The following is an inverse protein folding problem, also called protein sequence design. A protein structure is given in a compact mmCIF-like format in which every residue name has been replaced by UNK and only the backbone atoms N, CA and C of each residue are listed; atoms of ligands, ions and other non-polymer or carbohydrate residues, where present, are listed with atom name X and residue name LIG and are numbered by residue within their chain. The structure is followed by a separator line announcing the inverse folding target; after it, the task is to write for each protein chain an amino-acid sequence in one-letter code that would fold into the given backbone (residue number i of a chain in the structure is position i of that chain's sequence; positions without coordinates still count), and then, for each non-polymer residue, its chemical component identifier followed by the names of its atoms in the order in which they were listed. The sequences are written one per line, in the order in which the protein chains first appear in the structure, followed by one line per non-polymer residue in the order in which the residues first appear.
data_IF_950631205707
#
_entry.id   IF_950631205707
#
_cell.length_a   1.000
_cell.length_b   1.000
_cell.length_c   1.000
_cell.angle_alpha   90.00
_cell.angle_beta   90.00
_cell.angle_gamma   90.00
#
_symmetry.space_group_name_H-M   'P 1'
#
loop_
_entity.id
_entity.type
_entity.pdbx_description
1 polymer ?
#
# COMPACT_ATOMS: atom_id res chain seq x y z
N UNK A 1 29.98 4.82 -5.45
CA UNK A 1 28.97 4.07 -4.99
C UNK A 1 29.96 3.09 -5.42
N UNK A 2 30.08 1.27 -4.44
CA UNK A 2 30.48 0.37 -4.91
C UNK A 2 30.07 -0.51 -6.46
N UNK A 3 30.54 -1.75 -6.58
CA UNK A 3 29.78 -2.79 -7.28
C UNK A 3 29.17 -3.39 -7.17
N UNK A 4 28.64 -3.34 -6.19
CA UNK A 4 27.54 -3.80 -5.34
C UNK A 4 26.43 -2.90 -5.62
N UNK A 5 26.10 -1.83 -5.56
CA UNK A 5 25.71 -0.74 -5.77
C UNK A 5 25.15 -0.63 -6.91
N UNK A 6 25.93 -0.56 -8.11
CA UNK A 6 26.20 -0.27 -9.32
C UNK A 6 25.13 -1.14 -9.93
N UNK A 7 25.26 -2.54 -9.47
CA UNK A 7 24.49 -4.01 -9.93
C UNK A 7 23.06 -3.56 -9.20
N UNK A 8 23.08 -3.15 -8.45
CA UNK A 8 21.87 -3.14 -7.52
C UNK A 8 20.26 -2.05 -8.39
N UNK A 9 21.33 -1.19 -8.42
CA UNK A 9 20.80 0.57 -9.22
C UNK A 9 20.43 0.13 -10.59
N UNK A 10 21.35 -0.48 -11.72
CA UNK A 10 21.55 -0.75 -12.78
C UNK A 10 20.74 -2.13 -13.53
N UNK A 11 21.00 -3.63 -12.79
CA UNK A 11 20.40 -4.12 -13.21
C UNK A 11 19.05 -4.81 -12.46
N UNK A 12 18.92 -4.23 -11.67
CA UNK A 12 17.85 -3.86 -10.85
C UNK A 12 17.77 -5.05 -9.35
N UNK A 13 18.85 -5.36 -9.45
CA UNK A 13 19.72 -6.56 -8.93
C UNK A 13 19.56 -6.47 -7.07
N UNK A 14 19.22 -7.40 -6.37
CA UNK A 14 18.69 -7.26 -4.66
C UNK A 14 20.63 -7.53 -4.53
N UNK A 15 20.99 -7.04 -3.33
CA UNK A 15 22.22 -7.33 -2.66
C UNK A 15 22.90 -8.31 -2.77
N UNK A 16 21.92 -9.45 -2.10
CA UNK A 16 22.37 -11.28 -2.54
C UNK A 16 22.72 -11.20 -4.00
N UNK A 17 21.46 -11.17 -4.84
CA UNK A 17 22.04 -11.48 -6.10
C UNK A 17 22.90 -10.76 -6.63
N UNK A 18 23.34 -9.66 -6.07
CA UNK A 18 24.55 -8.79 -7.23
C UNK A 18 25.62 -9.54 -6.23
N UNK A 19 25.71 -9.93 -5.12
CA UNK A 19 27.32 -10.51 -4.50
C UNK A 19 26.95 -11.89 -4.70
N UNK A 20 26.40 -12.57 -5.48
CA UNK A 20 26.34 -13.87 -5.96
C UNK A 20 26.89 -13.41 -7.66
N UNK A 21 26.27 -12.75 -8.43
CA UNK A 21 26.33 -12.44 -9.39
C UNK A 21 28.26 -12.34 -9.29
N UNK A 22 28.09 -11.55 -8.65
CA UNK A 22 29.87 -11.66 -8.17
C UNK A 22 31.18 -12.46 -8.06
N UNK A 23 30.36 -13.38 -6.91
CA UNK A 23 31.05 -14.58 -6.68
C UNK A 23 31.14 -15.67 -7.55
N UNK A 24 30.35 -15.61 -8.66
CA UNK A 24 30.22 -16.79 -9.56
C UNK A 24 31.05 -16.03 -10.42
N UNK A 25 31.01 -14.78 -11.19
CA UNK A 25 31.89 -14.71 -11.90
C UNK A 25 33.70 -14.63 -11.93
N UNK A 26 33.86 -14.51 -10.10
CA UNK A 26 35.22 -14.59 -9.89
C UNK A 26 35.71 -15.47 -9.53
N UNK A 27 34.85 -16.65 -9.36
CA UNK A 27 35.13 -18.09 -8.37
C UNK A 27 35.32 -18.25 -7.45
N UNK A 28 34.74 -17.03 -6.35
CA UNK A 28 34.34 -17.23 -4.78
C UNK A 28 33.07 -17.59 -4.42
N UNK A 29 33.33 -19.17 -3.65
CA UNK A 29 32.16 -19.54 -2.91
C UNK A 29 31.97 -18.81 -2.13
N UNK A 30 30.21 -17.75 -2.67
CA UNK A 30 29.83 -17.34 -1.57
C UNK A 30 29.15 -17.56 -0.46
N UNK A 31 29.62 -18.38 0.68
CA UNK A 31 28.79 -19.10 1.76
C UNK A 31 27.90 -18.17 2.42
N UNK A 32 26.50 -18.17 1.64
CA UNK A 32 25.48 -17.35 2.85
C UNK A 32 25.20 -18.70 3.58
N UNK A 33 25.35 -17.61 5.30
CA UNK A 33 24.58 -18.60 6.44
C UNK A 33 23.26 -18.59 6.46
N UNK A 34 22.63 -18.71 7.63
CA UNK A 34 21.17 -18.78 8.03
C UNK A 34 20.20 -17.93 7.06
N UNK A 35 20.61 -17.00 6.37
CA UNK A 35 19.82 -16.44 5.34
C UNK A 35 19.83 -17.15 3.87
N UNK A 36 20.46 -18.66 4.11
CA UNK A 36 20.11 -19.23 2.69
C UNK A 36 19.01 -20.35 2.83
N UNK A 37 18.45 -20.78 3.81
CA UNK A 37 16.72 -21.23 3.95
C UNK A 37 16.31 -20.38 3.80
N UNK A 38 16.09 -19.17 4.58
CA UNK A 38 15.31 -18.26 4.39
C UNK A 38 14.37 -18.29 2.63
N UNK A 39 15.75 -17.40 2.07
CA UNK A 39 16.02 -17.60 0.99
C UNK A 39 15.26 -18.46 -0.48
N UNK A 40 15.68 -19.65 -0.10
CA UNK A 40 15.49 -20.67 -0.66
C UNK A 40 13.91 -21.00 -0.37
N UNK A 41 13.23 -20.54 0.86
CA UNK A 41 11.72 -20.72 1.48
C UNK A 41 11.18 -19.21 0.59
N UNK A 42 11.60 -18.35 0.43
CA UNK A 42 11.54 -17.31 -0.46
C UNK A 42 11.43 -17.36 -1.70
N UNK A 43 12.16 -18.28 -2.15
CA UNK A 43 12.09 -18.77 -3.35
C UNK A 43 10.94 -19.96 -3.96
N UNK A 44 10.33 -21.03 -3.13
CA UNK A 44 9.75 -21.59 -2.93
C UNK A 44 8.46 -20.91 -3.05
N UNK A 45 8.19 -19.64 -2.17
CA UNK A 45 6.58 -19.46 -2.07
C UNK A 45 6.59 -18.55 -3.44
N UNK A 46 7.43 -17.72 -3.95
CA UNK A 46 7.31 -17.38 -5.32
C UNK A 46 6.96 -17.96 -6.18
N UNK A 47 7.91 -19.69 -6.12
CA UNK A 47 7.61 -20.33 -7.50
C UNK A 47 5.77 -20.89 -6.92
N UNK A 48 5.31 -21.02 -5.97
CA UNK A 48 4.21 -21.31 -5.28
C UNK A 48 3.05 -20.81 -6.15
N UNK A 49 3.84 -19.24 -5.96
CA UNK A 49 2.88 -18.48 -6.32
C UNK A 49 2.63 -18.00 -7.96
N UNK A 50 3.37 -18.20 -8.37
CA UNK A 50 3.30 -18.33 -9.65
C UNK A 50 2.29 -19.28 -10.49
N UNK A 51 2.79 -20.41 -10.08
CA UNK A 51 1.89 -21.81 -10.14
C UNK A 51 0.58 -21.63 -10.11
N UNK A 52 -0.01 -21.08 -8.81
CA UNK A 52 -1.13 -20.61 -8.32
C UNK A 52 -1.50 -19.85 -9.92
N UNK A 53 -1.00 -18.89 -9.99
CA UNK A 53 -1.44 -17.71 -11.05
C UNK A 53 -1.87 -18.66 -12.41
N UNK A 54 -0.71 -19.52 -13.15
CA UNK A 54 -1.00 -20.17 -14.13
C UNK A 54 -2.45 -21.05 -13.91
N UNK A 55 -2.37 -22.13 -12.75
CA UNK A 55 -3.87 -22.39 -12.92
C UNK A 55 -4.88 -21.61 -12.29
N UNK A 56 -4.62 -20.68 -12.12
CA UNK A 56 -6.03 -19.55 -12.06
C UNK A 56 -6.48 -18.79 -13.06
N UNK A 57 -5.45 -18.69 -14.61
CA UNK A 57 -5.47 -18.86 -15.57
C UNK A 57 -6.32 -20.00 -16.52
N UNK A 58 -5.94 -21.13 -16.28
CA UNK A 58 -6.03 -22.27 -16.97
C UNK A 58 -7.81 -22.08 -16.37
N UNK A 59 -8.13 -22.35 -15.37
CA UNK A 59 -9.28 -22.53 -15.01
C UNK A 59 -9.73 -21.23 -15.31
N UNK A 60 -9.58 -19.90 -15.62
CA UNK A 60 -10.56 -18.91 -16.62
C UNK A 60 -10.42 -19.25 -18.30
N UNK A 61 -9.72 -19.72 -18.30
CA UNK A 61 -9.64 -20.42 -20.04
C UNK A 61 -10.62 -21.41 -19.86
N UNK A 62 -10.96 -22.46 -19.40
CA UNK A 62 -12.20 -23.66 -19.39
C UNK A 62 -13.68 -23.61 -19.14
N UNK A 63 -14.14 -24.58 -19.26
CA UNK A 63 -15.94 -24.83 -19.59
C UNK A 63 -16.03 -23.91 -18.15
N UNK A 64 -15.29 -23.96 -16.92
CA UNK A 64 -16.26 -23.46 -15.63
C UNK A 64 -15.73 -21.57 -15.76
N UNK A 65 -14.95 -21.51 -16.67
CA UNK A 65 -14.52 -19.87 -16.45
C UNK A 65 -15.79 -19.10 -17.32
N UNK A 66 -16.14 -19.48 -18.27
CA UNK A 66 -16.86 -18.88 -19.31
C UNK A 66 -18.00 -17.61 -18.62
N UNK A 67 -18.63 -18.31 -17.54
CA UNK A 67 -19.22 -16.51 -16.97
C UNK A 67 -18.32 -15.70 -17.15
N UNK A 68 -17.15 -16.05 -16.23
CA UNK A 68 -15.94 -15.15 -15.83
C UNK A 68 -15.33 -14.20 -17.14
N UNK A 69 -14.94 -15.14 -18.27
CA UNK A 69 -14.99 -14.39 -19.40
C UNK A 69 -15.95 -13.60 -19.92
N UNK A 70 -17.41 -13.99 -19.80
CA UNK A 70 -18.42 -13.40 -20.10
C UNK A 70 -18.57 -11.91 -19.57
N UNK A 71 -18.61 -11.83 -18.23
CA UNK A 71 -18.16 -10.64 -16.97
C UNK A 71 -17.31 -9.61 -17.87
N UNK A 72 -15.65 -10.22 -18.03
CA UNK A 72 -14.51 -9.70 -18.28
C UNK A 72 -15.00 -8.67 -19.86
N UNK A 73 -15.70 -9.59 -20.77
CA UNK A 73 -16.12 -9.02 -22.15
C UNK A 73 -17.28 -7.85 -21.83
N UNK A 74 -18.40 -7.88 -21.18
CA UNK A 74 -19.12 -7.42 -20.41
C UNK A 74 -18.87 -5.62 -19.89
N UNK A 75 -17.50 -5.79 -19.24
CA UNK A 75 -16.97 -4.90 -18.35
C UNK A 75 -15.92 -4.38 -19.58
N UNK A 76 -16.25 -4.56 -21.10
CA UNK A 76 -14.96 -4.25 -22.07
C UNK A 76 -13.33 -4.75 -22.12
N UNK A 77 -13.27 -5.24 -21.06
CA UNK A 77 -11.51 -5.88 -21.18
C UNK A 77 -11.19 -6.67 -22.01
N UNK A 78 -10.32 -6.52 -22.63
CA UNK A 78 -9.08 -6.84 -23.93
C UNK A 78 -9.00 -7.94 -23.39
N UNK A 79 -9.09 -9.16 -24.32
CA UNK A 79 -8.20 -10.79 -24.15
C UNK A 79 -6.34 -10.10 -23.61
N UNK A 80 -6.04 -8.95 -24.23
CA UNK A 80 -4.57 -9.01 -24.80
C UNK A 80 -4.53 -8.50 -23.08
N UNK A 81 -5.00 -7.39 -22.27
CA UNK A 81 -4.91 -6.78 -21.03
C UNK A 81 -5.10 -7.87 -20.16
N UNK A 82 -6.20 -9.26 -20.11
CA UNK A 82 -6.63 -10.51 -19.65
C UNK A 82 -5.29 -11.15 -19.50
N UNK A 83 -4.09 -11.33 -20.42
CA UNK A 83 -3.40 -12.11 -20.57
C UNK A 83 -2.08 -10.95 -20.28
N UNK A 84 -2.06 -9.93 -20.23
CA UNK A 84 -0.59 -8.70 -19.69
C UNK A 84 -0.99 -8.50 -17.98
N UNK A 85 -1.92 -8.73 -17.82
CA UNK A 85 -2.20 -9.20 -16.02
C UNK A 85 -2.38 -10.38 -15.30
N UNK A 86 -2.09 -11.32 -16.46
CA UNK A 86 -2.76 -13.01 -15.66
C UNK A 86 -3.77 -12.62 -14.83
N UNK A 87 -4.74 -12.40 -15.47
CA UNK A 87 -6.34 -12.53 -14.43
C UNK A 87 -6.36 -13.77 -14.60
N UNK A 88 -7.01 -13.99 -13.89
CA UNK A 88 -7.77 -15.85 -13.65
C UNK A 88 -8.52 -16.16 -12.74
N UNK A 89 -9.33 -16.99 -12.52
CA UNK A 89 -10.43 -17.24 -12.10
C UNK A 89 -10.43 -18.22 -10.68
N UNK A 90 -10.73 -18.14 -9.68
CA UNK A 90 -10.66 -18.93 -8.42
C UNK A 90 -12.09 -19.94 -8.86
N UNK A 91 -11.69 -21.34 -8.94
CA UNK A 91 -13.00 -22.28 -8.94
C UNK A 91 -13.99 -21.79 -7.83
N UNK A 92 -15.49 -22.10 -7.84
CA UNK A 92 -16.31 -22.44 -6.81
C UNK A 92 -15.84 -23.58 -5.96
N UNK A 93 -15.20 -23.90 -5.31
CA UNK A 93 -14.74 -25.07 -4.39
C UNK A 93 -13.56 -24.53 -3.24
N UNK A 94 -14.15 -25.16 -2.41
CA UNK A 94 -13.09 -25.17 -0.91
C UNK A 94 -11.59 -26.03 -1.06
N UNK A 95 -11.21 -26.28 -2.05
CA UNK A 95 -10.10 -27.07 -1.66
C UNK A 95 -9.56 -27.88 -3.25
N UNK A 96 -9.81 -27.24 -4.51
CA UNK A 96 -9.22 -27.37 -5.46
C UNK A 96 -7.68 -27.30 -5.35
N UNK A 97 -7.45 -25.85 -5.26
CA UNK A 97 -5.81 -25.30 -5.35
C UNK A 97 -5.61 -26.36 -3.99
N UNK A 98 -5.94 -26.29 -3.00
CA UNK A 98 -5.45 -27.15 -1.89
C UNK A 98 -5.25 -28.72 -2.07
N UNK A 99 -5.46 -29.23 -3.14
CA UNK A 99 -5.93 -30.76 -3.85
C UNK A 99 -4.40 -30.41 -4.74
N UNK A 100 -4.65 -29.22 -5.52
CA UNK A 100 -3.18 -29.18 -6.21
C UNK A 100 -1.81 -28.94 -5.91
N UNK A 101 -1.81 -28.52 -4.55
CA UNK A 101 -0.68 -27.79 -3.98
C UNK A 101 -0.51 -29.31 -3.19
N UNK A 102 -0.93 -29.85 -3.01
CA UNK A 102 -0.79 -31.29 -2.21
C UNK A 102 -0.14 -32.61 -2.97
N UNK A 103 -0.92 -32.72 -4.25
CA UNK A 103 -0.72 -33.45 -5.37
C UNK A 103 1.26 -33.17 -5.97
N UNK A 104 1.07 -31.53 -5.54
CA UNK A 104 2.76 -30.96 -6.39
C UNK A 104 3.92 -31.49 -4.92
N UNK A 105 3.42 -31.90 -4.09
CA UNK A 105 4.21 -32.02 -2.65
C UNK A 105 4.84 -30.18 -2.15
N UNK A 106 3.81 -29.40 -2.23
CA UNK A 106 4.18 -28.07 -1.62
C UNK A 106 4.19 -28.54 0.16
N UNK A 107 5.10 -28.06 1.00
CA UNK A 107 5.43 -28.10 2.07
C UNK A 107 3.62 -27.51 2.79
N UNK A 108 3.75 -28.09 3.74
CA UNK A 108 2.61 -26.81 4.55
C UNK A 108 3.42 -25.17 5.34
N UNK A 109 4.25 -25.40 5.58
CA UNK A 109 4.75 -23.78 5.69
C UNK A 109 4.82 -23.17 4.53
N UNK A 110 4.90 -23.68 3.39
CA UNK A 110 4.70 -22.24 2.15
C UNK A 110 3.49 -21.89 1.95
N UNK A 111 2.59 -23.32 1.98
CA UNK A 111 0.67 -23.15 1.94
C UNK A 111 0.95 -21.98 2.69
N UNK A 112 1.09 -22.39 4.14
CA UNK A 112 0.25 -21.63 5.16
C UNK A 112 1.16 -19.65 4.95
N UNK A 113 2.06 -19.49 4.52
CA UNK A 113 2.72 -18.68 4.09
C UNK A 113 2.22 -17.75 2.70
N UNK A 114 1.57 -18.87 1.66
CA UNK A 114 1.10 -17.80 0.54
C UNK A 114 -0.30 -17.08 0.56
N UNK A 115 -0.85 -17.03 1.60
CA UNK A 115 -1.62 -16.16 2.10
C UNK A 115 -3.63 -16.80 0.71
N UNK A 116 -3.16 -17.71 0.33
CA UNK A 116 -4.03 -18.74 -0.78
C UNK A 116 -4.97 -19.28 0.26
N UNK A 117 -4.71 -19.57 1.35
CA UNK A 117 -5.55 -20.43 2.58
C UNK A 117 -5.90 -20.00 3.52
N UNK A 118 -6.93 -20.81 4.15
CA UNK A 118 -7.42 -20.45 5.39
C UNK A 118 -7.37 -21.66 6.47
N UNK A 119 -6.88 -21.13 7.36
CA UNK A 119 -6.75 -22.23 8.27
C UNK A 119 -7.70 -22.02 9.37
N UNK A 120 -8.37 -22.84 9.24
CA UNK A 120 -9.67 -22.80 10.82
C UNK A 120 -9.47 -24.62 11.66
N UNK A 121 -10.81 -24.40 12.33
CA UNK A 121 -10.93 -25.95 13.32
C UNK A 121 -10.95 -26.87 12.49
N UNK A 122 -11.72 -26.57 11.29
CA UNK A 122 -12.55 -27.71 10.29
C UNK A 122 -11.58 -28.39 9.37
N UNK A 123 -10.34 -27.53 9.68
CA UNK A 123 -9.24 -27.78 8.35
C UNK A 123 -8.76 -26.64 7.67
N UNK A 124 -8.44 -26.63 6.64
CA UNK A 124 -7.24 -26.09 5.56
C UNK A 124 -8.14 -26.00 4.19
N UNK A 125 -8.46 -24.61 3.69
CA UNK A 125 -9.38 -24.66 2.69
C UNK A 125 -8.87 -23.02 1.67
N UNK A 126 -9.66 -23.33 0.62
CA UNK A 126 -8.84 -22.25 0.04
C UNK A 126 -9.33 -21.00 0.02
N UNK A 127 -8.84 -20.33 0.17
CA UNK A 127 -8.90 -18.81 0.23
C UNK A 127 -10.23 -18.08 -0.28
N UNK A 128 -9.91 -18.10 -1.69
CA UNK A 128 -10.11 -17.68 -2.88
C UNK A 128 -11.25 -18.44 -3.62
N UNK A 129 -12.30 -18.42 -3.57
CA UNK A 129 -13.96 -19.19 -4.12
C UNK A 129 -14.45 -18.15 -5.45
N UNK A 130 -14.85 -18.84 -6.28
CA UNK A 130 -15.72 -18.22 -7.18
C UNK A 130 -15.42 -16.65 -7.43
N UNK A 131 -14.11 -16.36 -7.17
CA UNK A 131 -13.61 -15.13 -7.71
C UNK A 131 -12.60 -14.68 -8.76
N UNK A 132 -13.10 -13.80 -9.83
CA UNK A 132 -12.21 -12.97 -10.90
C UNK A 132 -10.80 -12.82 -9.96
N UNK A 133 -9.59 -13.01 -10.39
CA UNK A 133 -8.27 -13.27 -9.72
C UNK A 133 -7.25 -12.19 -10.70
N UNK A 134 -6.93 -11.15 -9.36
CA UNK A 134 -6.10 -10.31 -9.83
C UNK A 134 -4.56 -10.52 -9.50
N UNK A 135 -3.56 -11.00 -9.98
CA UNK A 135 -2.46 -11.13 -9.50
C UNK A 135 -1.66 -10.37 -8.86
N UNK A 136 -0.81 -9.75 -7.88
CA UNK A 136 -0.43 -8.99 -7.71
C UNK A 136 0.80 -8.66 -7.25
N UNK A 137 1.30 -7.99 -8.53
CA UNK A 137 3.36 -8.31 -8.48
C UNK A 137 4.34 -7.25 -7.54
N UNK A 138 5.43 -7.66 -7.20
CA UNK A 138 6.43 -6.94 -6.83
C UNK A 138 6.77 -5.85 -7.96
N UNK A 139 7.46 -4.38 -8.22
CA UNK A 139 8.56 -3.55 -8.94
C UNK A 139 8.75 -4.71 -10.12
N UNK A 140 9.78 -5.94 -9.53
CA UNK A 140 10.49 -6.30 -10.36
C UNK A 140 9.46 -7.89 -11.43
N UNK A 141 8.36 -7.94 -11.04
CA UNK A 141 7.27 -8.38 -12.16
C UNK A 141 7.22 -9.72 -11.48
N UNK A 142 7.01 -10.50 -10.44
CA UNK A 142 7.03 -11.33 -9.59
C UNK A 142 5.58 -11.60 -8.63
N UNK A 143 5.06 -12.05 -8.84
CA UNK A 143 3.57 -12.36 -8.03
C UNK A 143 4.14 -12.60 -6.82
N UNK A 144 3.50 -11.94 -5.53
CA UNK A 144 3.68 -11.78 -4.36
C UNK A 144 2.25 -11.76 -3.14
N UNK A 145 0.84 -11.76 -4.07
CA UNK A 145 -0.60 -12.03 -3.59
C UNK A 145 -1.43 -12.19 -4.79
N UNK A 146 -2.54 -11.80 -4.59
CA UNK A 146 -4.07 -11.47 -5.19
C UNK A 146 -4.90 -10.79 -4.61
N UNK A 147 -5.78 -10.30 -5.54
CA UNK A 147 -7.05 -9.81 -5.21
C UNK A 147 -7.72 -10.69 -5.87
N UNK A 148 -9.30 -10.39 -5.42
CA UNK A 148 -10.31 -11.51 -6.07
C UNK A 148 -11.70 -10.60 -5.97
N UNK A 149 -12.28 -10.93 -7.10
CA UNK A 149 -13.91 -10.05 -6.78
C UNK A 149 -14.51 -11.28 -7.35
N UNK A 150 -15.17 -11.38 -6.39
CA UNK A 150 -16.53 -12.25 -6.19
C UNK A 150 -17.38 -12.15 -7.32
N UNK A 151 -17.56 -13.63 -8.15
CA UNK A 151 -18.28 -13.65 -9.02
C UNK A 151 -20.14 -14.13 -8.66
N UNK A 152 -20.40 -14.46 -7.35
CA UNK A 152 -21.51 -13.89 -6.44
C UNK A 152 -21.44 -13.27 -6.13
N UNK A 153 -23.32 -12.46 -6.70
CA UNK A 153 -24.33 -11.14 -6.24
C UNK A 153 -24.04 -11.48 -4.54
N UNK A 154 -24.72 -12.52 -4.41
CA UNK A 154 -25.16 -12.72 -2.84
C UNK A 154 -23.96 -12.61 -1.31
N UNK A 155 -22.40 -12.63 -2.36
CA UNK A 155 -21.54 -12.63 -1.64
C UNK A 155 -20.88 -10.68 -0.99
N UNK A 156 -21.31 -10.68 0.34
CA UNK A 156 -21.15 -9.14 0.81
C UNK A 156 -19.48 -8.70 0.80
N UNK A 157 -18.65 -9.73 0.45
CA UNK A 157 -17.07 -9.36 -0.39
C UNK A 157 -17.04 -9.23 -1.17
N UNK A 158 -17.30 -7.76 -1.66
CA UNK A 158 -17.35 -7.79 -3.33
C UNK A 158 -15.45 -7.60 -4.01
N UNK A 159 -14.71 -7.51 -3.26
CA UNK A 159 -13.38 -7.46 -3.44
C UNK A 159 -12.53 -8.01 -1.96
N UNK A 160 -11.69 -9.50 -2.13
CA UNK A 160 -10.85 -9.99 -1.25
C UNK A 160 -9.36 -9.78 -1.41
N UNK A 161 -8.34 -9.53 -0.72
CA UNK A 161 -7.19 -9.45 -1.05
C UNK A 161 -6.09 -10.37 -0.42
N UNK A 162 -5.14 -11.29 -0.40
CA UNK A 162 -4.43 -12.31 0.64
C UNK A 162 -4.24 -10.98 1.80
N UNK A 163 -3.73 -11.82 2.82
CA UNK A 163 -3.49 -11.32 4.29
C UNK A 163 -2.19 -10.76 3.59
N UNK A 164 -1.86 -10.07 4.81
CA UNK A 164 -0.31 -9.71 4.76
C UNK A 164 0.79 -11.20 5.02
N UNK A 165 1.97 -10.77 4.45
CA UNK A 165 2.49 -12.06 4.49
C UNK A 165 3.70 -11.45 4.10
N UNK A 166 5.15 -12.35 4.41
CA UNK A 166 6.45 -12.05 4.23
C UNK A 166 6.72 -11.43 2.57
N UNK A 167 6.04 -11.50 1.91
CA UNK A 167 6.25 -11.16 0.47
C UNK A 167 5.07 -9.86 0.08
N UNK A 168 4.23 -9.27 1.08
CA UNK A 168 3.04 -8.90 0.51
C UNK A 168 2.53 -7.81 1.84
N UNK A 169 3.11 -6.80 1.69
CA UNK A 169 2.28 -5.72 2.62
C UNK A 169 1.19 -4.60 2.18
N UNK A 170 -0.03 -4.58 1.60
CA UNK A 170 -1.02 -3.98 1.65
C UNK A 170 -0.70 -2.49 1.36
N UNK A 171 -0.59 -1.76 2.59
CA UNK A 171 -0.22 -0.29 3.06
C UNK A 171 1.06 -0.11 2.34
N UNK A 172 2.14 -0.86 1.39
CA UNK A 172 3.16 -0.12 0.79
C UNK A 172 3.24 -0.71 -0.89
N UNK A 173 2.35 -1.78 -1.75
CA UNK A 173 2.14 -2.01 -2.58
C UNK A 173 0.96 -1.61 -3.67
N UNK A 174 1.44 -1.02 -5.34
CA UNK A 174 -0.04 -0.67 -6.23
C UNK A 174 0.11 -1.72 -7.19
N UNK A 175 -0.96 -1.73 -7.18
CA UNK A 175 -1.33 -2.82 -8.78
C UNK A 175 -0.69 -2.44 -9.82
N UNK A 176 -0.11 -2.94 -10.63
CA UNK A 176 0.13 -2.79 -11.79
C UNK A 176 1.23 -1.88 -12.30
N UNK A 177 2.17 -1.29 -11.38
CA UNK A 177 3.20 -0.58 -10.89
C UNK A 177 4.57 -1.26 -11.52
N UNK A 178 4.72 -2.43 -11.71
CA UNK A 178 5.84 -3.55 -12.12
C UNK A 178 5.68 -2.74 -13.89
N UNK A 179 4.25 -2.84 -14.09
CA UNK A 179 3.84 -2.46 -15.98
C UNK A 179 4.22 -0.77 -16.19
N UNK A 180 3.82 -0.01 -15.16
CA UNK A 180 3.79 1.12 -15.07
C UNK A 180 4.53 2.21 -14.77
N UNK A 181 5.65 1.41 -13.52
CA UNK A 181 6.94 2.54 -13.25
C UNK A 181 7.72 3.63 -14.42
N UNK A 182 8.21 2.81 -15.53
CA UNK A 182 9.30 3.55 -16.60
C UNK A 182 8.24 4.17 -17.02
N UNK A 183 7.41 4.15 -16.91
CA UNK A 183 5.98 5.38 -17.65
C UNK A 183 6.00 6.45 -16.56
N UNK A 184 5.50 6.58 -15.64
CA UNK A 184 5.55 7.09 -14.51
C UNK A 184 6.92 7.74 -14.36
N UNK A 185 7.97 7.06 -14.06
CA UNK A 185 9.58 7.92 -14.15
C UNK A 185 9.22 8.95 -15.22
N UNK A 186 9.23 8.20 -16.94
CA UNK A 186 9.89 9.00 -17.97
C UNK A 186 8.79 10.24 -18.29
N UNK A 187 7.13 10.02 -17.60
CA UNK A 187 6.38 11.36 -17.56
C UNK A 187 6.40 12.03 -16.62
N UNK A 188 7.38 11.92 -15.47
CA UNK A 188 7.27 12.53 -14.08
C UNK A 188 6.00 13.19 -13.49
N UNK A 189 4.82 11.81 -13.85
CA UNK A 189 2.85 12.16 -13.28
C UNK A 189 3.22 10.63 -13.14
N UNK A 190 1.95 10.00 -11.80
CA UNK A 190 1.47 8.82 -12.12
C UNK A 190 0.07 9.75 -11.57
N UNK A 191 -0.60 8.50 -11.88
CA UNK A 191 -2.42 8.39 -12.04
C UNK A 191 -2.59 7.80 -11.00
N UNK A 192 -2.92 7.73 -9.53
CA UNK A 192 -4.03 6.87 -8.33
C UNK A 192 -5.15 6.85 -8.44
N UNK A 193 -5.68 5.63 -8.70
CA UNK A 193 -6.70 5.01 -8.85
C UNK A 193 -7.16 4.12 -7.44
N UNK A 194 -8.77 3.75 -7.19
CA UNK A 194 -8.68 2.87 -5.99
C UNK A 194 -8.70 1.47 -5.93
N UNK A 195 -9.39 0.91 -7.51
CA UNK A 195 -9.56 -0.18 -8.08
C UNK A 195 -8.36 -0.94 -8.88
N UNK A 196 -9.15 -2.21 -8.97
CA UNK A 196 -8.57 -3.11 -9.86
C UNK A 196 -8.86 -2.49 -11.80
N UNK A 197 -10.10 -2.36 -11.59
CA UNK A 197 -11.27 -2.44 -12.57
C UNK A 197 -10.53 -1.13 -13.60
N UNK A 198 -10.41 -0.09 -12.35
CA UNK A 198 -10.03 1.11 -12.77
C UNK A 198 -9.08 1.41 -13.36
N UNK A 199 -8.03 0.65 -12.69
CA UNK A 199 -6.91 0.47 -13.42
C UNK A 199 -6.56 -0.37 -14.56
N UNK A 200 -6.78 -1.42 -15.01
CA UNK A 200 -7.30 -1.95 -16.38
C UNK A 200 -8.11 -0.93 -17.00
N UNK A 201 -8.98 -0.68 -17.06
CA UNK A 201 -9.82 0.40 -17.89
C UNK A 201 -8.48 1.62 -18.66
N UNK A 202 -8.28 1.95 -17.67
CA UNK A 202 -7.28 3.09 -17.91
C UNK A 202 -6.28 2.50 -18.78
N UNK A 203 -5.36 1.79 -18.03
CA UNK A 203 -4.36 1.44 -18.66
C UNK A 203 -4.43 0.41 -19.98
N UNK A 204 -5.45 0.15 -20.31
CA UNK A 204 -5.62 -0.26 -21.73
C UNK A 204 -6.13 0.45 -23.15
N UNK A 205 -7.03 1.85 -22.18
CA UNK A 205 -7.06 3.03 -22.82
C UNK A 205 -5.96 3.88 -23.24
N UNK A 206 -4.61 3.61 -23.10
CA UNK A 206 -3.48 3.79 -23.31
C UNK A 206 -2.91 5.02 -22.08
N UNK A 207 -3.65 5.22 -21.16
CA UNK A 207 -3.13 5.87 -19.88
C UNK A 207 -2.95 4.85 -19.28
N UNK A 208 -1.22 4.61 -19.62
CA UNK A 208 -0.18 3.86 -18.89
C UNK A 208 0.50 4.40 -17.57
N UNK A 209 0.39 5.48 -17.26
CA UNK A 209 1.25 5.79 -16.15
C UNK A 209 0.22 5.90 -14.65
N UNK A 210 -0.71 5.00 -14.64
CA UNK A 210 -1.76 4.49 -13.90
C UNK A 210 -0.91 3.56 -12.54
N UNK A 211 -1.36 3.64 -11.46
CA UNK A 211 -1.47 2.83 -10.43
C UNK A 211 -2.65 2.61 -9.34
N UNK A 212 -2.99 1.78 -8.66
CA UNK A 212 -3.94 1.20 -7.84
C UNK A 212 -3.54 0.88 -6.85
N UNK A 213 -4.30 1.58 -5.46
CA UNK A 213 -4.33 1.00 -4.25
C UNK A 213 -4.91 -0.50 -3.54
N UNK A 214 -6.05 -0.66 -4.68
CA UNK A 214 -6.55 -1.88 -5.18
C UNK A 214 -6.94 -2.57 -3.79
N UNK A 215 -8.11 -1.72 -2.88
CA UNK A 215 -8.66 -2.18 -2.18
C UNK A 215 -8.31 -2.01 -0.74
N UNK A 216 -7.29 -1.11 -0.46
CA UNK A 216 -6.98 -0.39 0.92
C UNK A 216 -6.70 0.88 0.72
N UNK A 217 -6.71 1.69 2.00
CA UNK A 217 -6.22 3.11 2.09
C UNK A 217 -5.38 3.75 1.59
N UNK A 218 -5.00 4.20 1.10
CA UNK A 218 -3.45 4.99 0.95
C UNK A 218 -2.83 5.78 2.37
N UNK A 219 -1.41 5.41 2.18
CA UNK A 219 -0.96 5.56 3.38
C UNK A 219 0.38 6.16 3.31
N UNK A 220 1.05 6.77 4.46
CA UNK A 220 2.61 7.18 4.32
C UNK A 220 3.33 5.95 3.56
N UNK A 221 3.26 4.97 4.11
CA UNK A 221 4.32 3.78 3.15
C UNK A 221 4.07 3.91 1.62
N UNK A 222 2.90 4.16 0.92
CA UNK A 222 2.84 4.10 -0.59
C UNK A 222 3.06 5.41 -0.83
N UNK A 223 3.87 6.82 -0.10
CA UNK A 223 3.30 7.93 -0.36
C UNK A 223 5.27 7.75 -0.61
N UNK A 224 6.03 7.23 0.52
CA UNK A 224 7.19 6.53 0.26
C UNK A 224 7.82 6.09 -1.10
N UNK A 225 6.94 4.83 -1.30
CA UNK A 225 6.77 4.30 -2.50
C UNK A 225 6.95 5.65 -4.00
N UNK A 226 5.67 5.84 -3.79
CA UNK A 226 5.87 6.89 -4.69
C UNK A 226 6.87 7.79 -5.14
N UNK A 227 7.12 8.73 -4.31
CA UNK A 227 8.12 9.33 -3.80
C UNK A 227 9.60 9.29 -5.12
N UNK A 228 9.45 7.69 -4.90
CA UNK A 228 10.71 7.45 -5.88
C UNK A 228 10.66 7.55 -7.03
N UNK A 229 9.45 7.42 -7.17
CA UNK A 229 8.91 7.47 -8.73
C UNK A 229 8.86 8.98 -9.41
N UNK A 230 8.03 9.33 -8.44
CA UNK A 230 7.51 10.94 -9.26
C UNK A 230 7.39 12.04 -7.97
N UNK A 231 7.25 12.98 -8.45
CA UNK A 231 6.80 14.76 -7.56
C UNK A 231 5.35 14.99 -7.88
N UNK A 232 4.92 14.49 -8.55
CA UNK A 232 3.41 14.87 -8.97
C UNK A 232 2.86 13.48 -9.45
N UNK A 233 1.24 13.46 -8.72
CA UNK A 233 0.38 12.34 -8.65
C UNK A 233 -0.91 12.89 -8.69
N UNK A 234 -1.71 12.64 -9.53
CA UNK A 234 -3.22 12.85 -9.98
C UNK A 234 -4.18 12.13 -9.87
N UNK A 235 -5.00 12.32 -8.55
CA UNK A 235 -5.11 11.18 -8.01
C UNK A 235 -7.03 11.12 -8.83
N UNK A 236 -7.27 10.17 -9.40
CA UNK A 236 -8.81 9.80 -9.55
C UNK A 236 -9.36 8.89 -9.60
N UNK A 237 -10.36 9.28 -8.08
CA UNK A 237 -10.96 8.39 -7.27
C UNK A 237 -12.93 8.25 -7.81
N UNK A 238 -13.30 7.27 -6.89
CA UNK A 238 -14.49 7.22 -7.40
C UNK A 238 -15.21 8.83 -7.39
N UNK A 239 -16.18 9.06 -7.82
CA UNK A 239 -17.67 10.52 -8.09
C UNK A 239 -18.24 10.46 -6.75
N UNK A 240 -18.16 9.43 -6.15
CA UNK A 240 -19.04 9.58 -4.99
C UNK A 240 -18.30 10.15 -3.82
N UNK A 241 -19.44 10.26 -2.07
CA UNK A 241 -19.00 11.40 -1.45
C UNK A 241 -16.84 10.66 -0.58
N UNK A 242 -17.36 9.18 -0.41
CA UNK A 242 -16.43 8.15 -0.19
C UNK A 242 -15.06 8.46 -0.98
N UNK A 243 -15.34 8.46 -2.20
CA UNK A 243 -14.51 8.67 -3.14
C UNK A 243 -13.80 9.88 -3.24
N UNK A 244 -14.70 10.71 -3.08
CA UNK A 244 -14.34 12.27 -2.97
C UNK A 244 -13.08 12.40 -1.86
N UNK A 245 -13.92 12.20 -0.23
CA UNK A 245 -13.19 12.31 1.20
C UNK A 245 -11.55 11.31 1.06
N UNK A 246 -11.96 10.46 0.22
CA UNK A 246 -10.18 9.65 0.03
C UNK A 246 -9.74 9.85 -0.60
N UNK A 247 -10.05 11.16 -1.76
CA UNK A 247 -8.67 11.97 -2.84
C UNK A 247 -8.50 13.17 -1.92
N UNK A 248 -8.98 13.79 -1.29
CA UNK A 248 -8.22 14.88 0.02
C UNK A 248 -7.60 14.22 1.12
N UNK A 249 -8.04 13.08 1.52
CA UNK A 249 -7.33 12.67 2.45
C UNK A 249 -5.97 11.99 1.72
N UNK A 250 -5.85 11.38 0.48
CA UNK A 250 -4.69 11.16 -0.07
C UNK A 250 -4.07 12.56 -0.38
N UNK A 251 -4.50 13.02 -1.05
CA UNK A 251 -3.87 14.54 -1.20
C UNK A 251 -3.32 14.93 0.02
N UNK A 252 -3.50 14.90 1.33
CA UNK A 252 -2.83 15.75 1.95
C UNK A 252 -1.68 15.01 2.24
N UNK A 253 -1.64 13.56 2.36
CA UNK A 253 -0.83 12.69 2.69
C UNK A 253 0.61 13.09 1.62
N UNK A 254 0.04 13.20 0.27
CA UNK A 254 1.04 13.07 -0.95
C UNK A 254 1.82 14.31 -0.26
N UNK A 255 1.12 15.67 -0.04
CA UNK A 255 1.82 17.27 0.18
C UNK A 255 2.60 16.56 1.24
N UNK A 256 2.06 16.35 2.78
CA UNK A 256 3.01 16.13 3.58
C UNK A 256 4.59 15.38 2.83
N UNK A 257 4.92 14.53 2.06
CA UNK A 257 5.48 13.52 1.47
C UNK A 257 6.36 14.36 0.61
N UNK A 258 5.94 15.38 0.05
CA UNK A 258 6.57 16.56 -0.72
C UNK A 258 6.55 15.69 -2.09
N UNK A 259 5.15 15.48 -2.17
CA UNK A 259 4.56 15.43 -3.96
C UNK A 259 3.38 16.31 -3.88
N UNK A 260 3.46 16.85 -5.44
CA UNK A 260 2.26 17.25 -5.71
C UNK A 260 1.44 16.94 -5.83
N UNK A 261 -0.51 17.00 -5.48
CA UNK A 261 -1.08 16.45 -6.25
C UNK A 261 -2.01 17.18 -6.50
N UNK A 262 -2.34 16.48 -7.94
CA UNK A 262 -3.43 17.54 -8.36
C UNK A 262 -4.96 16.05 -8.43
N UNK A 263 -6.15 16.62 -8.91
CA UNK A 263 -7.04 16.09 -8.41
C UNK A 263 -8.05 16.20 -9.67
N UNK A 264 -8.01 15.20 -10.07
CA UNK A 264 -9.67 15.21 -11.42
C UNK A 264 -10.89 14.43 -10.55
N UNK A 265 -11.94 15.59 -10.78
CA UNK A 265 -13.25 15.16 -10.26
C UNK A 265 -13.85 14.39 -11.31
N UNK A 266 -14.35 13.14 -10.96
CA UNK A 266 -14.82 12.25 -11.60
C UNK A 266 -16.62 12.41 -11.39
N UNK A 267 -17.53 12.37 -12.38
CA UNK A 267 -18.72 12.40 -12.40
C UNK A 267 -19.74 12.25 -11.09
N UNK A 268 -20.44 12.48 -10.67
CA UNK A 268 -20.84 12.09 -9.61
C UNK A 268 -21.66 10.71 -10.06
N UNK A 269 -21.60 9.51 -8.87
CA UNK A 269 -22.01 8.22 -9.03
C UNK A 269 -21.47 7.69 -10.01
N UNK A 270 -20.08 7.87 -11.11
CA UNK A 270 -19.50 6.64 -11.71
C UNK A 270 -18.18 6.51 -10.75
N UNK A 271 -17.62 5.24 -11.14
CA UNK A 271 -16.11 4.89 -10.84
C UNK A 271 -15.30 5.41 -12.26
N UNK A 272 -13.87 5.28 -12.51
CA UNK A 272 -12.99 5.48 -13.37
C UNK A 272 -13.28 4.42 -14.59
N UNK A 273 -13.67 3.58 -14.34
CA UNK A 273 -13.78 2.60 -14.88
C UNK A 273 -15.07 2.62 -16.08
N UNK A 274 -16.42 3.20 -14.83
CA UNK A 274 -17.49 3.31 -15.97
C UNK A 274 -17.73 4.48 -16.53
N UNK A 275 -16.42 5.28 -16.23
CA UNK A 275 -16.43 7.33 -17.21
C UNK A 275 -15.64 7.04 -18.27
N UNK A 276 -14.81 5.89 -18.08
CA UNK A 276 -14.07 5.58 -19.62
C UNK A 276 -14.54 4.83 -20.42
N UNK A 277 -15.41 3.92 -19.53
CA UNK A 277 -16.52 3.00 -20.84
C UNK A 277 -17.39 4.11 -21.59
N UNK A 278 -18.32 5.00 -20.70
CA UNK A 278 -18.85 5.54 -20.95
C UNK A 278 -18.13 7.41 -22.00
N UNK A 279 -17.79 7.80 -22.18
CA UNK A 279 -17.34 9.06 -22.06
C UNK A 279 -15.64 9.06 -23.28
N UNK A 280 -15.20 7.59 -22.81
CA UNK A 280 -13.74 7.49 -23.75
C UNK A 280 -12.73 7.54 -23.82
N UNK A 281 -11.57 7.49 -23.71
CA UNK A 281 -10.09 8.39 -23.09
C UNK A 281 -10.14 10.05 -23.95
N UNK A 282 -10.12 10.08 -24.66
CA UNK A 282 -9.89 11.20 -25.32
C UNK A 282 -10.31 12.53 -23.84
N UNK A 283 -11.60 12.16 -23.75
CA UNK A 283 -12.29 13.19 -22.52
C UNK A 283 -11.53 13.31 -20.95
N UNK A 284 -11.08 11.70 -21.01
CA UNK A 284 -10.49 11.47 -19.48
C UNK A 284 -8.99 12.27 -19.37
N UNK A 285 -8.00 11.94 -21.10
CA UNK A 285 -7.26 12.72 -21.21
C UNK A 285 -6.96 14.51 -21.02
N UNK A 286 -8.02 14.68 -21.31
CA UNK A 286 -8.53 16.35 -20.95
C UNK A 286 -8.62 16.63 -19.90
N UNK A 287 -9.17 15.68 -18.85
CA UNK A 287 -9.48 16.19 -17.29
C UNK A 287 -8.30 15.71 -16.93
N UNK A 288 -7.45 14.85 -17.08
CA UNK A 288 -6.49 14.73 -16.79
C UNK A 288 -5.27 15.97 -16.67
N UNK A 289 -5.56 16.57 -18.21
CA UNK A 289 -4.57 17.97 -18.21
C UNK A 289 -5.15 19.14 -17.62
N UNK A 290 -6.03 19.00 -17.22
CA UNK A 290 -6.94 20.09 -16.22
C UNK A 290 -7.01 19.77 -15.20
N UNK A 291 -6.90 18.84 -14.48
CA UNK A 291 -6.83 18.35 -12.90
C UNK A 291 -6.44 19.82 -11.99
N UNK A 292 -6.97 19.81 -10.73
CA UNK A 292 -6.95 21.16 -9.85
C UNK A 292 -6.13 20.35 -9.02
N UNK A 293 -5.62 21.60 -8.86
CA UNK A 293 -4.53 21.38 -7.10
C UNK A 293 -5.52 21.38 -5.84
N UNK A 294 -4.89 20.06 -5.09
CA UNK A 294 -5.83 19.71 -3.99
C UNK A 294 -6.47 20.72 -3.04
N UNK A 295 -6.22 22.41 -2.90
CA UNK A 295 -6.05 22.75 -2.10
C UNK A 295 -7.52 23.99 -2.90
N UNK A 296 -7.65 24.00 -3.79
CA UNK A 296 -8.80 24.46 -4.92
C UNK A 296 -9.65 23.31 -4.84
N UNK A 297 -9.40 22.18 -5.03
CA UNK A 297 -10.60 21.26 -5.03
C UNK A 297 -10.94 20.98 -3.50
N UNK A 298 -10.45 20.96 -2.76
CA UNK A 298 -11.15 20.65 -1.31
C UNK A 298 -11.77 21.62 -0.88
N UNK A 299 -11.35 23.32 -1.44
CA UNK A 299 -12.16 24.42 -0.90
C UNK A 299 -13.34 24.20 -1.74
N UNK A 300 -13.18 23.81 -3.14
CA UNK A 300 -14.63 24.03 -4.28
C UNK A 300 -15.70 22.74 -3.54
N UNK A 301 -15.32 21.70 -3.34
CA UNK A 301 -15.71 20.74 -2.53
C UNK A 301 -16.45 20.58 -1.51
N UNK A 302 -15.88 21.18 -0.41
CA UNK A 302 -16.93 21.81 0.55
C UNK A 302 -17.67 22.54 0.39
N UNK A 303 -18.05 23.47 -0.67
CA UNK A 303 -19.19 24.23 -0.46
C UNK A 303 -18.69 25.18 0.53
N UNK A 304 -17.58 26.34 0.44
CA UNK A 304 -16.65 26.90 1.44
C UNK A 304 -18.04 28.54 1.18
N UNK A 305 -18.38 28.71 0.21
CA UNK A 305 -19.30 30.43 -0.42
C UNK A 305 -20.13 29.93 0.20
N UNK A 306 -21.06 29.12 0.73
CA UNK A 306 -22.50 28.68 1.01
C UNK A 306 -22.56 28.42 2.36
N UNK A 307 -21.32 28.18 3.46
CA UNK A 307 -21.01 27.99 4.84
C UNK A 307 -20.90 29.28 5.62
N UNK A 308 -21.90 28.83 6.57
CA UNK A 308 -22.21 30.31 7.99
C UNK A 308 -20.60 30.06 8.48
N UNK A 309 -20.29 31.87 9.00
CA UNK A 309 -18.91 32.14 9.37
C UNK A 309 -18.62 31.15 10.32
N UNK A 310 -19.32 30.19 11.20
CA UNK A 310 -18.55 29.09 12.54
C UNK A 310 -18.42 28.41 11.72
N UNK A 311 -19.09 27.73 10.52
CA UNK A 311 -18.82 26.03 9.79
C UNK A 311 -17.40 26.61 8.68
N UNK A 312 -17.74 27.69 8.16
CA UNK A 312 -16.36 28.46 7.38
C UNK A 312 -14.87 28.25 8.08
N UNK A 313 -15.15 28.77 9.31
CA UNK A 313 -14.00 28.94 10.79
C UNK A 313 -13.45 27.37 11.20
N UNK A 314 -14.48 26.62 11.30
CA UNK A 314 -14.13 25.15 11.62
C UNK A 314 -13.50 24.27 10.37
N UNK A 315 -13.88 24.88 8.97
CA UNK A 315 -13.35 23.98 7.72
C UNK A 315 -12.25 24.80 7.64
N UNK A 316 -11.69 26.00 8.04
CA UNK A 316 -10.22 26.43 7.46
C UNK A 316 -9.16 25.95 8.60
N UNK A 317 -9.88 25.92 10.17
CA UNK A 317 -9.07 25.06 10.84
C UNK A 317 -8.20 23.77 10.56
N UNK A 318 -9.38 22.83 10.27
CA UNK A 318 -9.20 21.45 10.35
C UNK A 318 -8.40 21.34 8.63
N UNK A 319 -8.46 22.43 7.40
CA UNK A 319 -7.34 22.71 6.18
C UNK A 319 -5.59 22.89 7.15
N UNK A 320 -5.83 23.82 7.88
CA UNK A 320 -4.58 24.31 8.51
C UNK A 320 -3.84 23.55 9.33
N UNK A 321 -4.81 22.22 10.26
CA UNK A 321 -4.18 20.72 10.93
C UNK A 321 -3.71 19.85 9.92
N UNK A 322 -4.33 20.11 8.95
CA UNK A 322 -3.43 19.56 7.42
C UNK A 322 -1.96 20.08 7.37
N UNK A 323 -2.00 21.06 6.91
CA UNK A 323 -1.05 22.26 6.13
C UNK A 323 0.20 22.13 7.66
N UNK A 324 0.10 22.14 8.60
CA UNK A 324 0.88 21.96 9.80
C UNK A 324 1.56 21.02 10.01
N UNK A 325 1.01 19.60 8.96
CA UNK A 325 2.09 17.91 9.41
C UNK A 325 2.90 18.25 7.86
N UNK A 326 3.09 19.06 7.34
CA UNK A 326 4.30 19.48 6.41
C UNK A 326 5.47 19.29 6.71
N UNK A 327 6.39 19.17 6.41
CA UNK A 327 7.75 18.92 7.24
C UNK A 327 8.31 20.20 6.76
N UNK A 328 8.53 20.14 5.23
CA UNK A 328 8.93 21.60 4.34
C UNK A 328 8.56 22.94 4.88
N UNK A 329 8.99 23.73 5.26
CA UNK A 329 8.70 25.29 5.73
C UNK A 329 8.19 25.97 4.89
N UNK A 330 9.13 25.87 3.77
CA UNK A 330 9.11 26.45 2.37
C UNK A 330 7.79 26.54 1.79
N UNK A 331 7.08 25.00 1.55
CA UNK A 331 6.14 24.41 0.90
C UNK A 331 4.81 24.77 2.10
N UNK A 332 5.19 24.53 3.17
CA UNK A 332 3.73 24.64 3.67
C UNK A 332 3.81 26.62 3.54
N UNK A 333 4.47 27.32 3.94
CA UNK A 333 4.03 28.49 3.63
C UNK A 333 3.45 29.37 3.04
N UNK A 334 4.11 28.81 1.45
CA UNK A 334 3.56 28.70 -0.15
C UNK A 334 2.17 27.98 0.34
N UNK A 335 1.75 26.91 0.44
CA UNK A 335 0.59 26.58 0.44
C UNK A 335 -0.48 27.64 1.42
N UNK A 336 -0.14 27.86 2.57
CA UNK A 336 -0.90 28.86 3.73
C UNK A 336 -0.90 30.09 2.67
N UNK A 337 -0.65 30.58 2.01
CA UNK A 337 -0.43 32.02 1.18
C UNK A 337 -1.54 31.73 0.11
N UNK A 338 -1.22 30.18 -0.38
CA UNK A 338 -1.79 29.84 -1.61
C UNK A 338 -3.64 29.78 -1.13
N UNK A 339 -3.56 29.25 0.15
CA UNK A 339 -4.96 29.12 0.54
C UNK A 339 -5.29 30.47 0.90
N UNK A 340 -4.86 31.22 1.72
CA UNK A 340 -5.02 32.62 1.91
C UNK A 340 -6.15 33.63 1.25
N UNK A 341 -5.11 33.13 -0.41
CA UNK A 341 -5.39 33.67 -1.62
C UNK A 341 -6.76 33.38 -2.28
N UNK A 342 -6.80 31.93 -1.93
CA UNK A 342 -8.27 31.29 -2.50
C UNK A 342 -9.58 31.37 -1.53
N UNK A 343 -9.50 31.93 -0.21
CA UNK A 343 -10.16 32.12 1.14
C UNK A 343 -10.42 33.49 0.81
N UNK A 344 -9.58 34.30 0.40
CA UNK A 344 -9.25 35.93 0.71
C UNK A 344 -9.66 36.35 1.83
N UNK A 345 -8.59 35.56 2.36
CA UNK A 345 -8.38 35.87 4.04
C UNK A 345 -7.04 36.19 4.31
N UNK A 346 -6.48 37.07 5.84
CA UNK A 346 -5.08 37.09 5.04
C UNK A 346 -4.16 36.31 5.95
N UNK A 347 -2.95 36.06 5.08
CA UNK A 347 -2.27 34.78 5.65
C UNK A 347 -1.98 34.71 6.95
N UNK A 348 -1.76 35.92 7.73
CA UNK A 348 -1.44 36.24 9.42
C UNK A 348 -2.46 35.38 10.50
N UNK A 349 -3.74 35.38 9.69
CA UNK A 349 -4.73 34.71 10.32
C UNK A 349 -4.50 33.15 10.06
N UNK A 350 -4.25 32.62 9.16
CA UNK A 350 -3.99 31.09 9.21
C UNK A 350 -2.73 30.91 9.85
N UNK A 351 -1.49 31.94 9.97
CA UNK A 351 -0.17 31.47 10.57
C UNK A 351 -0.72 31.33 12.11
N UNK A 352 -1.32 32.46 12.52
CA UNK A 352 -1.89 32.28 13.88
C UNK A 352 -2.76 31.27 14.64
N UNK A 353 -3.24 30.66 13.84
CA UNK A 353 -3.81 28.97 13.79
C UNK A 353 -2.99 27.94 13.75
N UNK A 354 -2.21 28.09 12.63
CA UNK A 354 -1.76 26.85 12.58
C UNK A 354 0.15 27.31 13.99
N UNK A 355 0.35 28.17 14.53
CA UNK A 355 0.93 28.34 15.71
C UNK A 355 0.23 27.80 16.51
N UNK A 356 -0.91 27.71 17.18
CA UNK A 356 -1.75 27.27 17.81
C UNK A 356 -1.91 25.73 17.98
N UNK A 357 -1.88 25.66 16.88
CA UNK A 357 -1.72 23.81 16.55
C UNK A 357 -0.60 22.57 16.79
N UNK A 358 0.24 23.94 16.19
CA UNK A 358 1.92 23.37 16.11
C UNK A 358 1.89 22.80 18.04
N UNK A 359 1.40 23.87 18.96
CA UNK A 359 1.73 24.31 20.17
C UNK A 359 1.24 23.11 20.89
N UNK A 360 -0.34 22.54 20.17
CA UNK A 360 -1.62 21.59 20.96
C UNK A 360 -0.40 20.19 20.50
N UNK A 361 0.33 20.13 19.55
CA UNK A 361 1.09 18.92 19.28
C UNK A 361 2.32 18.64 20.01
N UNK A 362 2.81 20.09 20.16
CA UNK A 362 4.18 19.48 20.66
C UNK A 362 4.06 19.74 22.63
N UNK A 363 2.60 20.01 22.98
CA UNK A 363 2.69 19.68 24.47
C UNK A 363 2.28 17.87 24.12
N UNK A 364 3.08 17.04 25.37
CA UNK A 364 2.82 15.97 25.65
C UNK A 364 0.69 15.68 26.29
N UNK A 365 0.18 14.92 25.63
CA UNK A 365 -1.23 14.52 26.12
C UNK A 365 -0.73 14.61 27.34
N UNK A 366 -1.35 15.13 28.34
CA UNK A 366 -1.67 14.89 29.92
C UNK A 366 -2.78 14.20 29.73
N UNK A 367 -3.13 12.89 29.52
CA UNK A 367 -3.92 12.19 29.88
C UNK A 367 -3.81 12.01 31.10
N UNK A 368 -5.36 12.96 31.06
CA UNK A 368 -5.92 12.79 32.38
C UNK A 368 -6.43 11.77 32.64
N UNK A 369 -6.08 10.60 33.54
CA UNK A 369 -6.97 9.53 34.09
C UNK A 369 -7.36 8.08 33.08
N UNK A 370 -6.12 7.53 32.01
CA UNK A 370 -6.50 6.44 31.97
C UNK A 370 -5.07 6.28 33.17
N UNK A 371 -5.63 5.31 33.99
CA UNK A 371 -4.43 4.63 35.10
C UNK A 371 -4.20 3.39 33.82
N UNK A 372 -3.11 3.47 33.16
CA UNK A 372 -2.17 2.42 32.17
C UNK A 372 -2.13 1.49 33.79
N UNK A 373 -2.88 0.32 33.24
CA UNK A 373 -2.42 -0.51 33.91
C UNK A 373 -0.76 -0.63 34.15
N UNK A 374 -0.30 -0.44 35.53
CA UNK A 374 1.24 -0.81 35.36
C UNK A 374 1.25 -1.89 35.38
N UNK A 375 1.79 -2.75 34.46
CA UNK A 375 2.21 -3.67 33.81
C UNK A 375 3.52 -4.24 34.56
N UNK A 376 3.95 -3.77 36.20
CA UNK A 376 4.71 -3.76 37.05
C UNK A 376 5.00 -2.87 38.23
N UNK A 377 4.05 -3.64 39.18
CA UNK A 377 3.63 -2.69 40.67
C UNK A 377 4.35 -3.28 41.61
N UNK A 378 5.15 -3.86 41.16
CA UNK A 378 6.07 -3.89 42.82
C UNK A 378 7.67 -3.59 42.62
N UNK A 379 8.20 -2.80 43.31
CA UNK A 379 9.71 -2.67 43.63
C UNK A 379 10.59 -3.24 42.29
N UNK A 380 10.28 -5.27 42.95
CA UNK A 380 11.37 -5.67 42.16
C UNK A 380 11.36 -5.91 40.38
N UNK A 381 10.04 -5.88 40.11
CA UNK A 381 9.22 -5.76 38.78
C UNK A 381 10.08 -4.19 37.61
N UNK A 382 10.11 -3.30 38.99
CA UNK A 382 10.08 -1.78 38.03
C UNK A 382 12.19 -2.28 37.91
N UNK A 383 12.92 -2.95 38.96
CA UNK A 383 14.19 -2.97 38.92
C UNK A 383 14.83 -3.95 38.14
N UNK A 384 13.87 -5.11 38.03
CA UNK A 384 14.17 -6.15 36.46
C UNK A 384 14.01 -5.51 34.91
N UNK A 385 13.14 -4.40 35.03
CA UNK A 385 12.38 -3.59 33.52
C UNK A 385 14.28 -2.85 33.42
N UNK A 386 14.27 -2.24 34.45
CA UNK A 386 15.35 -1.17 34.23
C UNK A 386 16.51 -2.30 34.04
N UNK A 387 17.24 -3.41 34.67
CA UNK A 387 17.94 -4.02 34.03
C UNK A 387 18.31 -4.43 32.09
N UNK A 388 16.94 -5.05 32.26
CA UNK A 388 16.51 -5.36 30.82
C UNK A 388 16.39 -4.30 30.08
N UNK A 389 16.42 -3.24 30.08
CA UNK A 389 16.80 -1.74 29.37
C UNK A 389 18.60 -1.47 29.41
N UNK A 390 19.14 -1.92 30.53
CA UNK A 390 20.58 -1.49 29.87
C UNK A 390 21.52 -3.13 29.44
N UNK A 391 20.61 -4.20 29.66
CA UNK A 391 20.88 -4.85 28.58
C UNK A 391 20.67 -4.56 27.07
N UNK A 392 19.66 -3.97 26.60
CA UNK A 392 19.35 -3.46 25.63
C UNK A 392 19.85 -2.46 25.02
N UNK A 393 21.07 -1.86 25.62
CA UNK A 393 21.42 -0.88 25.70
C UNK A 393 22.71 -0.80 24.69
N UNK A 394 23.63 -0.21 24.03
CA UNK A 394 25.12 -0.25 22.91
C UNK A 394 25.63 -0.50 24.17
N UNK A 395 25.90 0.02 25.30
CA UNK A 395 27.39 -0.19 26.15
C UNK A 395 27.70 -1.70 26.42
N UNK A 396 28.78 -2.16 25.97
CA UNK A 396 28.99 -3.51 25.88
C UNK A 396 29.69 -3.91 27.16
N UNK A 397 30.01 -2.86 27.70
CA UNK A 397 30.89 -3.01 29.13
C UNK A 397 29.83 -3.36 30.27
N UNK A 398 28.50 -2.36 30.09
CA UNK A 398 27.19 -2.71 31.09
C UNK A 398 27.09 -3.70 30.88
N UNK A 399 26.93 -4.29 29.27
CA UNK A 399 25.99 -5.56 29.38
C UNK A 399 26.50 -6.82 29.61
N UNK A 400 28.11 -6.67 29.64
CA UNK A 400 28.95 -7.82 30.38
C UNK A 400 29.09 -7.95 31.84
N UNK A 401 29.29 -6.87 32.19
CA UNK A 401 28.89 -6.83 34.02
C UNK A 401 27.50 -7.30 34.10
N UNK A 402 26.39 -6.81 33.92
CA UNK A 402 24.87 -7.81 33.75
C UNK A 402 24.70 -8.97 33.71
N UNK A 403 25.51 -9.48 32.66
CA UNK A 403 25.66 -11.08 32.25
C UNK A 403 25.86 -11.97 33.06
N UNK A 404 27.44 -10.85 33.48
CA UNK A 404 28.48 -12.17 34.66
C UNK A 404 27.69 -12.04 35.63
N UNK A 405 27.09 -11.01 36.59
CA UNK A 405 26.29 -10.74 37.97
C UNK A 405 24.62 -11.04 38.21
N UNK A 406 23.90 -11.15 37.19
CA UNK A 406 22.82 -11.38 37.54
C UNK A 406 21.90 -12.69 36.83
N UNK A 407 22.01 -13.49 37.17
CA UNK A 407 21.12 -14.81 36.70
C UNK A 407 19.50 -14.89 35.96
N UNK A 408 19.77 -15.91 35.06
CA UNK A 408 18.07 -15.84 34.79
C UNK A 408 16.81 -15.58 35.48
N UNK A 409 17.07 -16.67 36.60
CA UNK A 409 16.22 -16.64 37.74
C UNK A 409 16.20 -15.29 38.34
N UNK A 410 16.77 -14.78 38.27
CA UNK A 410 16.48 -13.04 38.98
C UNK A 410 15.04 -12.31 38.37
N UNK A 411 15.35 -13.25 37.00
CA UNK A 411 13.70 -12.10 36.46
C UNK A 411 12.45 -13.14 36.60
N UNK A 412 11.77 -12.93 37.22
CA UNK A 412 10.24 -13.32 38.02
C UNK A 412 9.32 -13.21 37.21
N UNK A 413 9.09 -11.84 36.57
CA UNK A 413 7.68 -11.78 35.64
C UNK A 413 8.27 -12.61 34.15
N UNK A 414 6.78 -13.42 33.60
CA UNK A 414 6.69 -13.47 32.37
C UNK A 414 7.12 -13.02 31.40
N UNK A 415 6.94 -11.59 31.52
CA UNK A 415 7.25 -10.83 30.76
C UNK A 415 8.56 -10.34 30.65
N UNK A 416 9.31 -10.29 31.16
CA UNK A 416 11.12 -9.71 31.35
C UNK A 416 11.75 -11.25 31.61
N UNK A 417 11.39 -12.66 31.08
CA UNK A 417 11.75 -13.81 30.88
C UNK A 417 12.02 -13.85 29.85
#
# INVERSE_FOLDING_TARGET
GNVFHFLMEYEKMTFVEAVKTLGDRYGIEVKLGQDDRDQEELKRLRDFLSNATEEFQKSLNSVNGKPVMKYLKERGISKKTIKDFQLGFAFDSWDHLLKLARKNGIPGNIMDKSGLFTRTEKGVFDRFRNRLMFPIHNPGGQVIAFGGRTMDKEDPAKYMNSPETVLYSKNRVFYGLNKTKKVIHKTGTGILVEGYMDFLQLYQAGITNVLAVAGTAFTENHVYQVRKLTKKIILMYDGDSAGREASVRAGYLLLRGGIEPLIVSVPDGLDPDDWIRQDGAEVINEKIKTAEPLITYHIQMAGVKKMSPAERSGFIRAMVTEVVGIQDNILRNEIFRFIADELQIHERDLLAVAEKEQRRKRKPRTDHNIKRPTLFSSRSEKAQLELVKLLAGEDLNVRQKIRDSVMLEFFTSPVLK
#
